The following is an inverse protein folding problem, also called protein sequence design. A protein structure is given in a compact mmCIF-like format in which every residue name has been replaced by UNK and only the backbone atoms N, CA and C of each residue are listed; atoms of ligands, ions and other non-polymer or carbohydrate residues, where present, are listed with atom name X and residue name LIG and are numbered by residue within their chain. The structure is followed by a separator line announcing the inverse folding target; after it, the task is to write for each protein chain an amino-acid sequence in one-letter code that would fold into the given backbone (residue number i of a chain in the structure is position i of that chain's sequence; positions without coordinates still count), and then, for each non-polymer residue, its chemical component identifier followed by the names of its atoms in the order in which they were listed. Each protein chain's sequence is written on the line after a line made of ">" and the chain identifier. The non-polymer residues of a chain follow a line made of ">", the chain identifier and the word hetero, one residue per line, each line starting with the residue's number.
data_IF_356056531669
#
_entry.id   IF_356056531669
#
_cell.length_a   1.000
_cell.length_b   1.000
_cell.length_c   1.000
_cell.angle_alpha   90.00
_cell.angle_beta   90.00
_cell.angle_gamma   90.00
#
_symmetry.space_group_name_H-M   'P 1'
#
loop_
_entity.id
_entity.type
_entity.pdbx_description
1 polymer ?
#
# COMPACT_ATOMS: atom_id res chain seq x y z
N UNK A 1 13.56 -17.39 9.03
CA UNK A 1 13.59 -17.68 7.73
C UNK A 1 14.48 -17.77 6.11
N UNK A 2 14.55 -18.36 5.75
CA UNK A 2 15.59 -18.52 5.21
C UNK A 2 15.06 -18.04 3.39
N UNK A 3 16.30 -17.41 2.72
CA UNK A 3 16.10 -16.99 1.53
C UNK A 3 15.10 -17.14 0.80
N UNK A 4 14.96 -18.60 0.68
CA UNK A 4 14.04 -19.23 -0.25
C UNK A 4 12.54 -19.18 0.07
N UNK A 5 12.24 -19.36 1.39
CA UNK A 5 10.98 -18.62 2.19
C UNK A 5 10.25 -17.43 1.69
N UNK A 6 11.42 -16.77 1.95
CA UNK A 6 11.18 -15.00 1.40
C UNK A 6 11.02 -14.82 0.71
N UNK A 7 11.29 -15.47 -0.67
CA UNK A 7 11.45 -15.40 -2.43
C UNK A 7 9.97 -16.08 -2.22
N UNK A 8 9.35 -17.40 -1.87
CA UNK A 8 7.96 -17.42 -1.78
C UNK A 8 6.80 -16.62 -1.70
N UNK A 9 7.20 -16.39 -0.40
CA UNK A 9 6.20 -15.42 -0.22
C UNK A 9 6.36 -13.90 -0.65
N UNK A 10 7.38 -13.46 -1.21
CA UNK A 10 7.37 -12.15 -2.25
C UNK A 10 6.84 -12.28 -3.14
N UNK A 11 7.17 -13.67 -3.96
CA UNK A 11 6.58 -13.97 -5.13
C UNK A 11 4.79 -14.27 -5.14
N UNK A 12 4.73 -14.49 -3.93
CA UNK A 12 2.97 -15.24 -3.91
C UNK A 12 2.52 -13.68 -3.68
N UNK A 13 2.63 -12.30 -3.01
CA UNK A 13 1.69 -11.30 -3.03
C UNK A 13 2.48 -10.05 -4.36
N UNK A 14 3.45 -10.85 -4.93
CA UNK A 14 3.83 -10.10 -6.54
C UNK A 14 2.98 -10.61 -7.82
N UNK A 15 2.04 -9.46 -7.67
CA UNK A 15 0.99 -9.63 -9.26
C UNK A 15 1.50 -8.90 -10.16
N UNK A 16 1.89 -7.85 -9.69
CA UNK A 16 2.32 -6.40 -10.70
C UNK A 16 4.09 -6.99 -11.42
N UNK A 17 4.11 -7.46 -12.36
CA UNK A 17 5.42 -7.62 -13.06
C UNK A 17 5.82 -6.53 -14.60
N UNK A 18 7.04 -6.21 -14.79
CA UNK A 18 7.02 -5.20 -15.48
C UNK A 18 7.46 -4.06 -15.59
N UNK A 19 8.48 -3.23 -16.85
CA UNK A 19 8.70 -1.89 -16.45
C UNK A 19 8.04 -1.34 -16.99
N UNK A 20 8.53 0.30 -17.18
CA UNK A 20 8.09 1.38 -17.83
C UNK A 20 7.48 0.85 -19.13
N UNK A 21 8.22 0.20 -19.84
CA UNK A 21 7.73 -0.20 -21.58
C UNK A 21 7.15 -1.32 -21.42
N UNK A 22 6.39 -1.95 -20.20
CA UNK A 22 5.83 -3.59 -20.51
C UNK A 22 3.99 -2.56 -20.81
N UNK A 23 3.64 -2.62 -21.80
CA UNK A 23 2.04 -2.40 -22.39
C UNK A 23 1.17 -3.15 -21.71
N UNK A 24 1.34 -4.22 -20.64
CA UNK A 24 0.57 -4.86 -19.92
C UNK A 24 1.49 -5.44 -18.60
N UNK A 25 0.72 -5.00 -17.34
CA UNK A 25 1.42 -5.29 -16.13
C UNK A 25 1.30 -6.42 -15.51
N UNK A 26 0.03 -7.24 -15.58
CA UNK A 26 -0.55 -8.04 -14.72
C UNK A 26 -0.85 -9.46 -15.80
N UNK A 27 -0.40 -10.17 -15.25
CA UNK A 27 -0.15 -11.62 -16.25
C UNK A 27 -0.73 -12.80 -14.82
N UNK A 28 -2.02 -12.78 -14.97
CA UNK A 28 -2.39 -13.99 -13.64
C UNK A 28 -3.30 -14.79 -14.16
N UNK A 29 -2.97 -16.05 -13.64
CA UNK A 29 -3.69 -17.38 -13.81
C UNK A 29 -4.95 -17.13 -13.83
N UNK A 30 -6.12 -18.29 -14.70
CA UNK A 30 -7.55 -18.26 -14.35
C UNK A 30 -7.59 -19.87 -13.68
N UNK A 31 -8.58 -20.10 -13.43
CA UNK A 31 -9.34 -19.13 -12.34
C UNK A 31 -8.46 -18.14 -10.94
N UNK A 32 -9.05 -17.49 -10.99
CA UNK A 32 -8.00 -16.70 -9.79
C UNK A 32 -7.77 -16.91 -8.58
N UNK A 33 -6.34 -17.00 -7.71
CA UNK A 33 -6.42 -17.40 -7.14
C UNK A 33 -6.96 -16.61 -5.59
N UNK A 34 -7.25 -17.20 -4.29
CA UNK A 34 -8.77 -16.41 -3.64
C UNK A 34 -8.22 -15.26 -3.14
N UNK A 35 -6.59 -14.83 -2.68
CA UNK A 35 -5.90 -13.99 -2.33
C UNK A 35 -6.34 -12.87 -3.37
N UNK A 36 -6.21 -12.69 -4.90
CA UNK A 36 -6.24 -12.42 -5.82
C UNK A 36 -7.93 -11.74 -6.04
N UNK A 37 -8.68 -12.61 -5.60
CA UNK A 37 -10.13 -12.68 -5.62
C UNK A 37 -10.41 -11.29 -4.45
N UNK A 38 -9.66 -12.21 -3.06
CA UNK A 38 -10.07 -10.88 -1.67
C UNK A 38 -9.79 -9.59 -2.25
N UNK A 39 -8.64 -9.25 -3.01
CA UNK A 39 -7.50 -8.11 -3.40
C UNK A 39 -8.75 -7.20 -4.48
N UNK A 40 -9.20 -7.71 -5.38
CA UNK A 40 -10.06 -7.18 -6.24
C UNK A 40 -11.53 -6.89 -5.68
N UNK A 41 -11.85 -7.22 -4.57
CA UNK A 41 -13.07 -7.01 -3.59
C UNK A 41 -12.70 -5.81 -3.13
N UNK A 42 -11.64 -5.94 -2.66
CA UNK A 42 -11.08 -4.61 -2.43
C UNK A 42 -10.59 -3.08 -2.57
N UNK A 43 -10.10 -3.64 -3.98
CA UNK A 43 -9.52 -2.75 -4.67
C UNK A 43 -10.61 -2.15 -5.71
N UNK A 44 -11.84 -2.73 -5.82
CA UNK A 44 -12.65 -2.34 -6.82
C UNK A 44 -13.43 -0.75 -6.22
N UNK A 45 -13.11 -0.37 -4.99
CA UNK A 45 -13.45 1.03 -4.72
C UNK A 45 -12.74 1.85 -4.93
N UNK A 46 -11.36 1.41 -4.55
CA UNK A 46 -10.27 2.47 -4.25
C UNK A 46 -10.31 2.60 -6.17
N UNK A 47 -10.34 1.84 -7.05
CA UNK A 47 -10.57 2.15 -8.65
C UNK A 47 -11.45 3.38 -8.90
N UNK A 48 -12.26 3.11 -8.38
CA UNK A 48 -13.49 4.63 -8.76
C UNK A 48 -13.55 5.11 -8.13
N UNK A 49 -13.13 5.23 -7.23
CA UNK A 49 -12.78 6.97 -6.04
C UNK A 49 -11.55 7.37 -6.83
N UNK A 50 -10.03 6.65 -6.32
CA UNK A 50 -9.05 7.19 -6.48
C UNK A 50 -8.23 7.30 -7.69
N UNK A 51 -8.68 6.48 -8.58
CA UNK A 51 -8.40 6.45 -10.17
C UNK A 51 -9.04 6.84 -10.90
N UNK A 52 -10.42 6.55 -10.90
CA UNK A 52 -11.52 6.68 -12.38
C UNK A 52 -11.74 8.56 -11.82
N UNK A 53 -12.20 8.83 -10.48
CA UNK A 53 -12.53 10.00 -10.04
C UNK A 53 -11.21 11.46 -9.89
N UNK A 54 -10.53 10.91 -8.81
CA UNK A 54 -9.63 11.61 -7.94
C UNK A 54 -8.31 12.35 -9.41
N UNK A 55 -7.98 10.78 -9.76
CA UNK A 55 -6.68 10.99 -10.65
C UNK A 55 -7.33 11.18 -12.23
N UNK A 56 -8.73 10.85 -12.69
CA UNK A 56 -9.06 10.87 -13.83
C UNK A 56 -7.77 10.45 -15.12
N UNK A 57 -7.02 9.81 -15.11
CA UNK A 57 -5.62 9.54 -16.06
C UNK A 57 -6.31 9.45 -17.35
N UNK A 58 -7.53 9.40 -17.43
CA UNK A 58 -7.37 8.91 -18.95
C UNK A 58 -8.05 10.03 -19.87
N UNK A 59 -8.49 11.29 -18.85
CA UNK A 59 -9.24 12.61 -19.74
C UNK A 59 -8.51 12.98 -20.55
N UNK A 60 -7.19 12.99 -20.99
CA UNK A 60 -6.35 13.67 -21.43
C UNK A 60 -6.56 12.50 -22.84
N UNK A 61 -6.00 12.41 -24.21
CA UNK A 61 -6.31 11.81 -25.23
C UNK A 61 -5.16 11.45 -25.44
N UNK A 62 -3.94 11.50 -25.33
CA UNK A 62 -2.72 10.55 -25.36
C UNK A 62 -2.55 9.38 -24.19
N UNK A 63 -3.48 9.36 -22.88
CA UNK A 63 -3.44 8.63 -21.74
C UNK A 63 -4.09 7.61 -21.99
N UNK A 64 -5.61 7.40 -22.85
CA UNK A 64 -6.04 6.29 -23.21
C UNK A 64 -5.65 5.36 -23.93
N UNK A 65 -5.27 5.71 -25.10
CA UNK A 65 -4.02 4.65 -26.03
C UNK A 65 -3.77 3.57 -25.14
N UNK A 66 -3.22 3.90 -23.84
CA UNK A 66 -2.69 2.64 -22.79
C UNK A 66 -3.96 1.72 -22.16
N UNK A 67 -4.71 2.52 -22.38
CA UNK A 67 -6.28 1.75 -21.42
C UNK A 67 -6.36 1.02 -22.70
N UNK A 68 -6.65 1.31 -23.96
CA UNK A 68 -7.03 0.60 -25.13
C UNK A 68 -6.35 -0.65 -25.23
N UNK A 69 -4.94 -0.66 -25.05
CA UNK A 69 -3.89 -1.57 -25.16
C UNK A 69 -4.18 -3.03 -23.89
N UNK A 70 -4.61 -2.62 -23.25
CA UNK A 70 -5.40 -3.81 -21.96
C UNK A 70 -6.51 -4.52 -22.22
N UNK A 71 -7.14 -3.81 -23.17
CA UNK A 71 -8.66 -4.43 -24.00
C UNK A 71 -8.06 -5.43 -24.79
N UNK A 72 -8.95 -6.69 -25.00
CA UNK A 72 -8.48 -7.83 -25.66
C UNK A 72 -9.19 -7.65 -27.35
N UNK A 73 -10.32 -6.74 -27.73
CA UNK A 73 -10.73 -6.75 -28.99
C UNK A 73 -10.43 -5.56 -29.82
N UNK A 74 -9.95 -5.52 -30.99
CA UNK A 74 -9.38 -4.56 -31.88
C UNK A 74 -10.49 -3.62 -32.78
N UNK A 75 -11.93 -4.45 -32.50
CA UNK A 75 -12.71 -3.46 -32.50
C UNK A 75 -13.85 -2.47 -32.19
N UNK A 76 -13.59 -3.33 -30.85
CA UNK A 76 -14.21 -2.62 -29.39
C UNK A 76 -12.72 -1.25 -29.17
N UNK A 77 -11.81 -1.62 -29.39
CA UNK A 77 -10.66 -0.12 -29.18
C UNK A 77 -10.90 0.67 -30.59
N UNK A 78 -11.10 0.11 -31.30
CA UNK A 78 -11.40 1.15 -32.48
C UNK A 78 -12.83 2.53 -32.58
N UNK A 79 -13.88 1.54 -31.86
CA UNK A 79 -15.06 2.09 -31.54
C UNK A 79 -14.77 3.30 -30.31
N UNK A 80 -14.03 3.06 -29.35
CA UNK A 80 -13.60 3.78 -27.88
C UNK A 80 -12.95 5.16 -28.52
N UNK A 81 -11.79 4.47 -29.35
CA UNK A 81 -10.67 5.53 -30.00
C UNK A 81 -11.66 6.60 -30.40
N UNK A 82 -12.47 6.03 -31.53
CA UNK A 82 -13.59 7.26 -32.09
C UNK A 82 -13.85 8.28 -31.60
N UNK A 83 -14.94 7.16 -30.95
CA UNK A 83 -16.14 8.04 -29.84
C UNK A 83 -15.28 8.95 -28.91
N UNK A 84 -13.84 8.34 -28.28
CA UNK A 84 -13.00 9.25 -27.44
C UNK A 84 -12.32 10.49 -28.34
N UNK A 85 -11.82 10.07 -29.29
CA UNK A 85 -11.48 11.18 -30.25
C UNK A 85 -12.34 12.36 -30.80
N UNK A 86 -13.78 11.89 -30.75
CA UNK A 86 -14.85 12.71 -31.23
C UNK A 86 -15.44 13.60 -30.14
N UNK A 87 -14.84 13.36 -28.82
CA UNK A 87 -15.59 13.85 -27.60
C UNK A 87 -14.34 13.98 -26.75
N UNK A 88 -13.57 15.25 -26.41
CA UNK A 88 -12.38 15.20 -26.00
C UNK A 88 -13.27 15.71 -24.78
N UNK A 89 -11.74 15.71 -23.73
CA UNK A 89 -12.63 16.18 -21.77
C UNK A 89 -13.33 15.06 -21.73
N UNK A 90 -13.77 14.06 -21.91
CA UNK A 90 -14.49 12.86 -21.30
C UNK A 90 -14.09 12.34 -20.37
N UNK A 91 -14.61 12.37 -18.95
CA UNK A 91 -13.92 11.89 -17.66
C UNK A 91 -13.40 10.17 -17.94
N UNK A 92 -12.67 9.67 -17.21
CA UNK A 92 -12.41 8.46 -17.13
C UNK A 92 -13.42 7.48 -16.54
N UNK A 93 -13.87 7.94 -15.45
CA UNK A 93 -15.35 7.39 -15.46
C UNK A 93 -16.35 7.39 -16.45
N UNK A 94 -16.60 8.33 -17.05
CA UNK A 94 -17.36 8.14 -18.52
C UNK A 94 -16.81 7.38 -19.36
N UNK A 95 -15.41 7.20 -19.60
CA UNK A 95 -15.06 6.09 -20.81
C UNK A 95 -14.78 5.08 -20.11
N UNK A 96 -14.83 4.62 -18.36
CA UNK A 96 -14.86 3.47 -18.47
C UNK A 96 -16.40 2.85 -18.45
N UNK A 97 -16.93 3.36 -17.95
CA UNK A 97 -18.64 3.14 -18.69
C UNK A 97 -18.74 3.01 -20.09
N UNK A 98 -17.89 3.37 -21.35
CA UNK A 98 -18.39 3.10 -22.80
C UNK A 98 -17.81 2.13 -23.24
N UNK A 99 -16.78 1.53 -22.29
CA UNK A 99 -16.48 0.18 -22.19
C UNK A 99 -17.48 -0.72 -22.44
N UNK A 100 -18.25 -0.76 -21.12
CA UNK A 100 -19.79 -1.85 -21.06
C UNK A 100 -20.48 -0.80 -21.97
N UNK A 101 -20.79 0.03 -22.46
CA UNK A 101 -22.15 0.30 -23.01
C UNK A 101 -21.29 -0.06 -24.99
N UNK A 102 -20.32 0.09 -25.19
CA UNK A 102 -19.93 -0.26 -26.63
C UNK A 102 -19.70 -1.70 -26.46
N UNK A 103 -19.35 -2.83 -25.47
CA UNK A 103 -19.26 -3.67 -25.55
C UNK A 103 -20.63 -4.76 -25.85
N UNK A 104 -21.86 -4.40 -25.61
CA UNK A 104 -23.12 -5.02 -25.67
C UNK A 104 -23.27 -4.59 -27.02
N UNK A 105 -22.35 -4.44 -27.76
CA UNK A 105 -22.79 -3.91 -29.34
C UNK A 105 -21.86 -4.51 -30.55
N UNK A 106 -20.59 -4.70 -29.73
CA UNK A 106 -19.55 -5.10 -30.63
C UNK A 106 -19.51 -6.38 -30.86
N UNK A 107 -20.22 -7.01 -32.40
CA UNK A 107 -20.18 -8.85 -32.78
C UNK A 107 -18.95 -9.60 -32.34
N UNK A 108 -18.94 -10.52 -31.43
CA UNK A 108 -17.69 -11.14 -31.79
C UNK A 108 -16.68 -11.13 -30.30
N UNK A 109 -17.15 -10.19 -29.62
CA UNK A 109 -16.47 -10.00 -28.26
C UNK A 109 -17.05 -11.17 -27.23
N UNK A 110 -15.69 -11.62 -27.25
CA UNK A 110 -16.09 -12.89 -25.54
C UNK A 110 -16.61 -12.08 -24.75
N UNK A 111 -17.81 -11.65 -23.84
CA UNK A 111 -17.67 -11.18 -22.68
C UNK A 111 -16.36 -11.74 -21.20
N UNK A 112 -15.94 -13.05 -21.28
CA UNK A 112 -15.55 -13.51 -20.27
C UNK A 112 -13.67 -12.78 -20.36
N UNK A 113 -13.06 -12.87 -21.84
CA UNK A 113 -11.99 -11.87 -21.95
C UNK A 113 -12.31 -10.49 -21.33
N UNK A 114 -13.52 -9.84 -21.83
CA UNK A 114 -13.40 -8.74 -21.14
C UNK A 114 -13.85 -8.54 -19.76
N UNK A 115 -14.13 -9.40 -19.13
CA UNK A 115 -14.13 -9.26 -17.52
C UNK A 115 -12.92 -9.66 -16.99
N UNK A 116 -12.06 -10.56 -17.51
CA UNK A 116 -10.87 -11.02 -16.90
C UNK A 116 -9.78 -9.41 -17.65
N UNK A 117 -10.13 -8.76 -18.99
CA UNK A 117 -9.17 -7.77 -18.65
C UNK A 117 -9.41 -6.60 -17.88
N UNK A 118 -10.91 -6.17 -17.70
CA UNK A 118 -11.20 -5.28 -16.55
C UNK A 118 -10.72 -5.83 -15.28
N UNK A 119 -10.86 -6.69 -14.61
CA UNK A 119 -10.08 -7.07 -13.23
C UNK A 119 -8.31 -7.27 -13.32
N UNK A 120 -8.13 -7.43 -14.23
CA UNK A 120 -6.36 -6.92 -14.64
C UNK A 120 -6.31 -5.64 -15.01
N UNK A 121 -6.79 -4.84 -15.31
CA UNK A 121 -6.92 -3.66 -15.16
C UNK A 121 -6.81 -2.45 -14.15
N UNK A 122 -7.88 -3.24 -13.61
CA UNK A 122 -7.87 -2.76 -11.64
C UNK A 122 -6.93 -3.12 -10.83
N UNK A 123 -6.32 -4.51 -11.22
CA UNK A 123 -5.38 -4.74 -10.54
C UNK A 123 -4.15 -3.82 -10.97
N UNK A 124 -3.37 -3.43 -12.00
CA UNK A 124 -2.58 -2.70 -12.76
C UNK A 124 -2.63 -1.61 -12.37
N UNK A 125 -3.74 -0.73 -11.85
CA UNK A 125 -3.64 0.47 -11.37
C UNK A 125 -3.88 0.35 -9.80
N UNK A 126 -4.05 -0.31 -9.33
CA UNK A 126 -4.58 -0.45 -7.51
C UNK A 126 -3.84 -1.17 -7.17
N UNK A 127 -3.31 -1.95 -7.53
CA UNK A 127 -2.66 -3.43 -6.43
C UNK A 127 -0.83 -2.63 -6.24
N UNK A 128 -0.73 -3.00 -4.90
CA UNK A 128 0.49 -2.78 -4.54
C UNK A 128 2.06 -3.42 -5.48
N UNK A 129 2.27 -2.33 -6.01
CA UNK A 129 3.97 -2.52 -6.69
C UNK A 129 4.94 -2.52 -5.65
N UNK A 130 5.32 -3.77 -4.59
CA UNK A 130 6.15 -4.49 -4.37
C UNK A 130 7.71 -4.28 -4.75
N UNK A 131 8.57 -3.51 -4.04
CA UNK A 131 10.52 -3.67 -4.26
C UNK A 131 10.55 -5.33 -3.96
N UNK A 132 10.19 -5.84 -4.89
CA UNK A 132 10.55 -7.45 -4.60
C UNK A 132 12.23 -7.71 -3.60
N UNK A 133 12.93 -6.78 -4.49
CA UNK A 133 14.47 -7.46 -3.83
C UNK A 133 14.42 -6.75 -2.25
N UNK A 134 13.72 -5.95 -1.88
CA UNK A 134 13.78 -5.74 -0.16
C UNK A 134 13.31 -6.61 1.02
N UNK A 135 12.45 -7.40 -0.05
CA UNK A 135 12.06 -8.77 0.80
C UNK A 135 12.67 -10.42 0.57
N UNK A 136 13.76 -10.54 -0.18
CA UNK A 136 14.13 -11.78 -0.54
C UNK A 136 15.47 -12.22 0.34
N UNK A 137 16.31 -11.41 0.44
CA UNK A 137 17.76 -11.45 0.94
C UNK A 137 17.85 -11.10 2.82
N UNK A 138 18.23 -12.42 3.17
CA UNK A 138 18.11 -11.30 4.76
C UNK A 138 19.18 -10.45 5.16
N UNK A 139 20.20 -10.47 4.52
CA UNK A 139 20.90 -9.11 4.85
C UNK A 139 20.78 -8.02 4.16
N UNK A 140 19.60 -8.07 3.41
CA UNK A 140 19.43 -6.41 2.58
C UNK A 140 19.04 -5.58 4.00
N UNK A 141 19.38 -4.33 3.95
CA UNK A 141 19.63 -3.32 4.49
C UNK A 141 18.63 -2.30 4.49
N UNK A 142 17.18 -2.11 5.51
CA UNK A 142 16.41 -1.45 5.83
C UNK A 142 16.76 0.18 6.29
N UNK A 143 15.97 1.21 6.15
CA UNK A 143 16.25 2.24 6.94
C UNK A 143 15.98 1.84 8.21
N UNK A 144 16.07 2.63 9.26
CA UNK A 144 15.72 2.44 10.73
C UNK A 144 14.25 3.30 10.83
N UNK A 145 13.93 3.18 11.71
CA UNK A 145 12.26 3.86 12.29
C UNK A 145 12.96 4.96 13.09
N UNK A 146 12.47 5.95 12.65
CA UNK A 146 13.02 7.50 13.56
C UNK A 146 14.03 8.31 12.74
N UNK A 147 14.02 7.91 11.74
CA UNK A 147 15.33 8.72 11.05
C UNK A 147 14.86 9.91 10.06
N UNK A 148 15.68 10.95 10.58
CA UNK A 148 15.30 12.01 9.39
C UNK A 148 15.32 11.69 8.17
N UNK A 149 14.32 11.86 6.97
CA UNK A 149 14.62 11.90 5.70
C UNK A 149 15.42 13.14 5.11
N UNK A 150 16.22 12.87 4.48
CA UNK A 150 17.57 14.23 4.16
C UNK A 150 16.70 15.20 3.34
N UNK A 151 16.08 14.63 2.33
CA UNK A 151 15.55 15.77 1.35
C UNK A 151 14.13 15.84 1.76
N UNK A 152 13.68 15.69 3.04
CA UNK A 152 12.58 16.14 3.50
C UNK A 152 12.27 16.90 4.85
N UNK A 153 13.21 16.73 5.58
CA UNK A 153 13.75 16.76 6.96
C UNK A 153 12.57 15.99 8.16
N UNK A 154 11.62 15.72 7.42
CA UNK A 154 10.94 14.73 8.10
C UNK A 154 11.44 13.66 8.65
N UNK A 155 10.90 12.97 9.97
CA UNK A 155 10.67 11.80 10.98
C UNK A 155 9.72 10.74 10.35
N UNK A 156 10.83 9.40 9.75
CA UNK A 156 10.49 8.26 9.50
C UNK A 156 9.65 7.58 10.82
N UNK A 157 8.38 8.39 10.61
CA UNK A 157 7.53 7.27 12.23
C UNK A 157 6.72 6.93 11.80
N UNK A 158 6.09 5.35 12.82
CA UNK A 158 5.48 4.69 12.67
C UNK A 158 4.10 4.77 12.44
N UNK A 159 3.64 4.00 11.43
CA UNK A 159 2.28 4.18 11.19
C UNK A 159 1.35 3.42 11.48
N UNK A 160 -0.02 3.89 12.22
CA UNK A 160 -0.98 2.84 12.94
C UNK A 160 -1.70 2.45 12.10
N UNK A 161 -1.92 1.24 11.67
CA UNK A 161 -2.54 0.33 10.52
C UNK A 161 -3.84 0.42 10.82
N UNK A 162 -4.25 0.54 12.08
CA UNK A 162 -5.74 0.64 12.63
C UNK A 162 -6.68 1.80 12.00
N UNK A 163 -5.87 2.73 12.03
CA UNK A 163 -6.35 4.06 11.40
C UNK A 163 -5.55 4.51 10.66
N UNK A 164 -5.27 3.85 9.54
CA UNK A 164 -4.32 4.20 8.13
C UNK A 164 -4.69 5.58 7.60
N UNK A 165 -6.23 5.30 6.94
CA UNK A 165 -6.79 6.41 6.49
C UNK A 165 -6.42 7.94 7.17
N UNK A 166 -6.31 7.84 7.84
CA UNK A 166 -5.47 9.42 9.31
C UNK A 166 -4.66 9.65 9.06
N UNK A 167 -3.71 9.04 8.76
CA UNK A 167 -2.40 9.46 7.76
C UNK A 167 -2.00 10.13 6.84
N UNK A 168 -1.76 11.17 7.82
CA UNK A 168 -0.88 12.57 6.61
C UNK A 168 0.61 12.46 6.37
N UNK A 169 1.03 11.94 5.36
CA UNK A 169 2.50 11.98 5.14
C UNK A 169 3.13 13.49 5.18
N UNK A 170 2.24 14.37 4.84
CA UNK A 170 2.39 15.70 5.02
C UNK A 170 2.58 16.42 5.97
N UNK A 171 2.07 16.09 7.02
CA UNK A 171 1.69 16.48 8.44
C UNK A 171 2.67 16.14 9.63
N UNK A 172 3.21 14.89 8.80
CA UNK A 172 4.80 14.72 9.56
C UNK A 172 5.88 15.50 9.99
N UNK A 173 5.97 15.60 11.32
CA UNK A 173 6.78 16.48 11.92
C UNK A 173 8.48 16.20 11.37
N UNK A 174 8.71 17.62 11.03
CA UNK A 174 10.42 17.60 10.44
C UNK A 174 11.00 18.04 11.50
N UNK A 175 12.32 17.75 11.11
CA UNK A 175 13.52 17.82 12.66
C UNK A 175 13.68 19.15 13.02
N UNK A 176 12.97 20.45 12.05
CA UNK A 176 13.38 21.54 12.78
C UNK A 176 12.27 21.84 13.39
N UNK A 177 10.73 21.52 13.05
CA UNK A 177 9.57 21.96 14.16
C UNK A 177 9.99 21.25 15.30
N UNK A 178 10.21 19.89 15.27
CA UNK A 178 10.24 19.39 16.75
C UNK A 178 11.59 20.32 18.04
N UNK A 179 12.61 21.19 16.95
CA UNK A 179 13.96 21.53 17.54
C UNK A 179 12.78 23.16 18.44
N UNK A 180 12.11 23.46 17.75
CA UNK A 180 11.66 24.56 17.92
C UNK A 180 10.32 24.60 18.99
N UNK A 181 9.80 23.40 18.70
CA UNK A 181 8.85 22.64 19.95
C UNK A 181 9.40 22.85 21.07
N UNK A 182 10.76 22.12 21.14
CA UNK A 182 11.55 22.07 22.53
C UNK A 182 11.99 23.26 23.35
N UNK A 183 12.60 24.19 22.24
CA UNK A 183 13.06 25.64 22.30
C UNK A 183 11.75 26.26 22.83
N UNK A 184 10.36 26.48 22.24
CA UNK A 184 9.09 27.00 22.72
C UNK A 184 8.89 26.56 24.54
N UNK A 185 8.78 25.50 24.53
CA UNK A 185 8.06 24.58 26.10
C UNK A 185 8.18 25.35 26.98
N UNK A 186 7.48 25.94 28.06
CA UNK A 186 7.67 26.12 29.32
C UNK A 186 6.93 25.08 29.89
N UNK A 187 7.40 24.86 31.43
CA UNK A 187 7.05 24.26 32.35
C UNK A 187 5.47 24.65 32.68
N UNK A 188 4.40 23.89 33.10
CA UNK A 188 3.42 24.48 33.43
C UNK A 188 3.46 25.20 34.95
N UNK A 189 2.64 26.54 35.13
CA UNK A 189 2.86 27.63 36.07
C UNK A 189 2.75 26.82 37.48
N UNK A 190 1.88 25.83 37.68
CA UNK A 190 0.91 25.23 38.68
C UNK A 190 1.40 23.78 39.11
N UNK A 191 2.57 22.94 38.26
CA UNK A 191 2.80 21.65 38.55
C UNK A 191 3.94 21.84 39.50
N UNK A 192 4.30 21.22 40.96
CA UNK A 192 5.01 20.40 41.58
C UNK A 192 5.59 18.98 40.60
N UNK A 193 7.09 19.36 39.68
CA UNK A 193 7.87 18.53 39.24
C UNK A 193 8.24 17.47 40.35
N UNK A 194 7.85 16.68 40.44
CA UNK A 194 8.19 15.86 41.41
C UNK A 194 8.96 14.74 40.69
N UNK A 195 10.44 14.88 40.37
CA UNK A 195 11.61 14.22 40.47
C UNK A 195 11.13 12.96 38.95
N UNK A 196 10.66 13.23 38.28
CA UNK A 196 11.68 12.56 36.79
C UNK A 196 11.39 13.96 35.87
N UNK A 197 12.72 14.22 35.64
CA UNK A 197 13.02 15.14 34.07
C UNK A 197 11.76 14.43 32.88
N UNK A 198 11.05 15.10 32.51
CA UNK A 198 10.38 15.02 31.15
C UNK A 198 11.23 15.04 29.92
N UNK A 199 11.29 13.77 29.09
CA UNK A 199 12.42 13.71 28.15
C UNK A 199 11.84 14.73 26.87
N UNK A 200 12.34 15.57 25.94
CA UNK A 200 12.47 16.16 25.74
C UNK A 200 11.55 15.95 24.30
N UNK A 201 11.41 14.85 23.80
CA UNK A 201 10.39 14.54 22.70
C UNK A 201 8.95 14.16 23.12
N UNK A 202 8.90 13.91 24.51
CA UNK A 202 7.09 14.14 25.24
C UNK A 202 6.64 15.45 25.35
N UNK A 203 7.64 16.49 24.78
CA UNK A 203 7.27 17.78 24.41
C UNK A 203 6.83 18.24 23.20
N UNK A 204 6.97 17.44 22.14
CA UNK A 204 7.04 17.71 20.93
C UNK A 204 5.44 17.00 20.03
N UNK A 205 5.55 17.38 18.97
CA UNK A 205 4.37 16.67 18.50
C UNK A 205 4.98 14.88 17.60
N UNK A 206 6.26 14.79 18.13
CA UNK A 206 6.88 13.45 17.98
C UNK A 206 5.99 12.38 19.07
N UNK A 207 5.38 13.55 19.86
CA UNK A 207 5.32 11.99 21.50
C UNK A 207 3.97 10.76 20.57
N UNK A 208 3.14 11.28 19.87
CA UNK A 208 1.75 9.76 19.88
C UNK A 208 2.79 9.19 18.89
N UNK A 209 3.63 9.07 18.25
CA UNK A 209 4.52 8.43 17.21
C UNK A 209 5.01 7.65 18.03
N UNK A 210 5.93 7.94 19.15
CA UNK A 210 6.70 7.19 20.23
C UNK A 210 6.24 5.94 21.13
N UNK A 211 4.74 6.86 21.12
CA UNK A 211 4.05 5.84 22.11
C UNK A 211 3.33 4.96 21.70
N UNK A 212 3.15 4.97 20.72
CA UNK A 212 2.26 4.00 19.24
C UNK A 212 3.35 2.80 19.59
N UNK A 213 4.62 3.75 19.29
CA UNK A 213 6.26 2.28 18.89
C UNK A 213 6.02 1.67 20.26
N UNK A 214 6.27 2.11 21.50
CA UNK A 214 6.13 1.90 22.53
C UNK A 214 5.08 0.48 22.94
N UNK A 215 4.11 1.04 22.96
CA UNK A 215 3.05 0.13 23.10
C UNK A 215 2.92 -1.44 21.34
N UNK A 216 3.35 -0.79 20.52
CA UNK A 216 3.99 -2.18 19.79
C UNK A 216 4.99 -3.25 20.14
N UNK A 217 6.11 -2.39 20.45
CA UNK A 217 7.56 -2.89 21.05
C UNK A 217 6.87 -3.91 22.54
N UNK A 218 6.04 -3.05 23.65
CA UNK A 218 5.45 -4.01 24.94
C UNK A 218 5.02 -4.99 24.35
N UNK A 219 4.07 -4.95 22.99
CA UNK A 219 3.13 -6.29 22.86
C UNK A 219 4.08 -7.06 22.42
N UNK A 220 5.13 -7.21 21.51
CA UNK A 220 6.11 -7.76 21.09
C UNK A 220 7.03 -8.61 21.87
N UNK A 221 7.20 -7.59 22.83
CA UNK A 221 8.08 -8.52 23.87
C UNK A 221 7.25 -9.52 24.85
N UNK A 222 5.85 -8.87 25.62
CA UNK A 222 4.89 -9.91 25.98
C UNK A 222 4.70 -11.21 25.08
N UNK A 223 4.63 -10.94 23.51
CA UNK A 223 4.34 -12.68 22.81
C UNK A 223 5.78 -13.72 22.90
N UNK A 224 6.99 -12.59 22.86
CA UNK A 224 7.99 -13.11 23.04
C UNK A 224 8.41 -14.15 24.62
N UNK A 225 8.02 -13.38 25.52
CA UNK A 225 7.58 -14.12 27.04
C UNK A 225 7.27 -14.86 27.07
N UNK A 226 5.81 -15.25 26.34
CA UNK A 226 5.05 -16.05 26.52
C UNK A 226 5.44 -17.56 25.68
N UNK A 227 6.10 -17.25 24.66
CA UNK A 227 6.81 -18.44 23.93
C UNK A 227 8.00 -19.20 24.79
N UNK A 228 8.96 -18.12 24.94
CA UNK A 228 9.50 -18.54 26.14
C UNK A 228 9.23 -19.55 27.18
N UNK A 229 8.14 -19.05 28.07
CA UNK A 229 7.59 -19.51 29.23
C UNK A 229 6.79 -21.20 28.77
N UNK A 230 6.20 -20.86 27.48
CA UNK A 230 5.75 -22.34 26.94
C UNK A 230 7.02 -23.55 27.08
N UNK A 231 7.59 -22.76 26.07
CA UNK A 231 8.88 -23.78 25.94
C UNK A 231 9.64 -24.47 26.98
N UNK A 232 9.87 -23.60 28.07
CA UNK A 232 10.28 -24.04 29.26
C UNK A 232 9.33 -24.87 30.54
N UNK A 233 7.90 -24.71 30.05
CA UNK A 233 7.15 -25.77 30.86
C UNK A 233 6.80 -26.96 29.91
N UNK A 234 7.49 -27.10 28.56
CA UNK A 234 7.18 -28.06 27.48
C UNK A 234 8.76 -29.02 28.03
N UNK A 235 9.95 -28.20 28.51
CA UNK A 235 11.14 -28.65 28.72
C UNK A 235 10.64 -29.00 30.33
N UNK A 236 9.91 -29.04 31.07
CA UNK A 236 10.06 -29.27 32.60
C UNK A 236 9.27 -30.56 32.43
N UNK A 237 7.83 -30.67 31.95
CA UNK A 237 7.29 -31.74 31.61
C UNK A 237 7.73 -33.17 30.96
N UNK A 238 8.70 -32.90 29.81
CA UNK A 238 9.66 -33.99 29.10
C UNK A 238 10.62 -34.37 30.08
N UNK A 239 11.43 -33.24 30.76
CA UNK A 239 12.37 -33.61 31.82
C UNK A 239 11.67 -34.89 33.27
N UNK A 240 10.60 -34.27 33.75
CA UNK A 240 9.85 -35.24 34.72
C UNK A 240 9.34 -36.31 34.24
N UNK A 241 9.57 -36.97 32.99
CA UNK A 241 9.09 -37.88 32.37
C UNK A 241 9.83 -38.89 32.15
N UNK A 242 11.12 -38.84 32.79
CA UNK A 242 12.08 -40.24 32.71
C UNK A 242 12.58 -40.58 34.43
#
# INVERSE_FOLDING_TARGET
>A
MDDQKRRAIAGYLELIKGGAQSAKKVNVKRPLHPHVLRSLDILKGHFQNDILHDQDPWEEDDKFDKLLQLLPDKTLNESLRKKWSFSPGRSSTSKWADIDALAKTTKGLDPKSLLEAKQDIVLEYTYPRLDIEVSKHLNHLLKSPFVVHPGTGRVCVPIDTRRVGDFDPLAVPTVTELLGEIDQWNPPEDGEMHGKSIQDWEKTSLKPFVDYFRSFVAALLKDENEVKVKRERERDTDAMAF
#
